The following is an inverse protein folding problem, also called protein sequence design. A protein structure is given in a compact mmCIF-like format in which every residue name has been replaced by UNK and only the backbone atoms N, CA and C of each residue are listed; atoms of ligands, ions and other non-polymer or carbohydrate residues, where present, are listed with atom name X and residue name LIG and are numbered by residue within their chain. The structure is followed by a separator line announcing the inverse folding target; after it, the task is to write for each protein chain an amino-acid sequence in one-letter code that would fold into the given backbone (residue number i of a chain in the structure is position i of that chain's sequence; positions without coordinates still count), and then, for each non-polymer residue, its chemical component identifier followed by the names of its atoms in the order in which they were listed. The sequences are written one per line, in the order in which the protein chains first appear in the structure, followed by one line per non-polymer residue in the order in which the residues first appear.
data_IF_268424587793
#
_entry.id   IF_268424587793
#
_cell.length_a   1.000
_cell.length_b   1.000
_cell.length_c   1.000
_cell.angle_alpha   90.00
_cell.angle_beta   90.00
_cell.angle_gamma   90.00
#
_symmetry.space_group_name_H-M   'P 1'
#
loop_
_entity.id
_entity.type
_entity.pdbx_description
1 polymer ?
#
# COMPACT_ATOMS: atom_id res chain seq x y z
N UNK A 1 41.24 -16.83 5.63
CA UNK A 1 40.31 -16.67 4.83
C UNK A 1 39.58 -17.18 4.65
N UNK A 2 38.18 -16.35 4.50
CA UNK A 2 36.88 -16.65 3.82
C UNK A 2 36.02 -15.82 4.76
N UNK A 3 35.48 -14.15 3.58
CA UNK A 3 35.21 -13.06 4.17
C UNK A 3 34.12 -12.97 3.21
N UNK A 4 33.62 -13.79 2.08
CA UNK A 4 32.46 -13.66 0.67
C UNK A 4 32.08 -14.53 0.31
N UNK A 5 30.69 -14.26 1.03
CA UNK A 5 29.56 -15.62 0.41
C UNK A 5 28.09 -15.07 0.93
N UNK A 6 27.62 -13.70 1.29
CA UNK A 6 26.39 -13.43 1.36
C UNK A 6 25.83 -12.40 0.81
N UNK A 7 25.91 -11.93 -0.30
CA UNK A 7 25.06 -11.11 -1.44
C UNK A 7 24.65 -11.95 -2.26
N UNK A 8 23.65 -12.62 -2.09
CA UNK A 8 22.46 -12.45 -3.33
C UNK A 8 21.29 -11.48 -3.22
N UNK A 9 22.19 -10.19 -3.85
CA UNK A 9 21.72 -9.42 -4.42
C UNK A 9 20.37 -9.40 -5.51
N UNK A 10 18.82 -9.65 -4.94
CA UNK A 10 17.89 -9.68 -5.67
C UNK A 10 17.73 -8.70 -6.58
N UNK A 11 17.56 -7.56 -7.58
CA UNK A 11 17.91 -6.86 -8.35
C UNK A 11 16.33 -5.83 -8.52
N UNK A 12 15.20 -6.67 -8.34
CA UNK A 12 13.74 -6.35 -8.43
C UNK A 12 12.57 -5.51 -7.87
N UNK A 13 12.97 -5.20 -6.53
CA UNK A 13 12.13 -4.39 -5.98
C UNK A 13 12.69 -3.02 -5.49
N UNK A 14 14.03 -2.46 -5.94
CA UNK A 14 14.74 -1.02 -5.96
C UNK A 14 13.50 -0.47 -7.39
N UNK A 15 13.09 -0.85 -8.20
CA UNK A 15 13.40 -0.19 -9.42
C UNK A 15 11.67 0.55 -9.41
N UNK A 16 10.67 -0.23 -8.37
CA UNK A 16 9.51 0.46 -8.03
C UNK A 16 9.37 1.72 -7.03
N UNK A 17 10.09 1.36 -5.89
CA UNK A 17 10.54 2.29 -4.88
C UNK A 17 10.93 3.59 -5.35
N UNK A 18 12.05 3.27 -6.30
CA UNK A 18 12.71 4.57 -6.81
C UNK A 18 11.64 5.75 -7.54
N UNK A 19 10.37 5.03 -8.69
CA UNK A 19 9.78 5.74 -9.45
C UNK A 19 8.96 6.55 -8.38
N UNK A 20 8.41 6.40 -7.53
CA UNK A 20 7.85 7.43 -6.53
C UNK A 20 8.65 8.64 -5.91
N UNK A 21 9.67 8.00 -5.84
CA UNK A 21 10.66 8.79 -4.59
C UNK A 21 11.63 9.40 -5.40
N UNK A 22 12.10 9.28 -6.78
CA UNK A 22 12.93 10.26 -7.94
C UNK A 22 11.85 11.60 -7.90
N UNK A 23 10.47 11.97 -8.14
CA UNK A 23 9.76 12.84 -8.01
C UNK A 23 10.02 13.80 -7.34
N UNK A 24 9.74 12.97 -5.86
CA UNK A 24 9.57 13.68 -5.23
C UNK A 24 10.91 14.30 -4.09
N UNK A 25 12.04 13.78 -4.56
CA UNK A 25 13.60 14.28 -4.79
C UNK A 25 14.07 15.08 -5.02
N UNK A 26 13.37 15.29 -6.33
CA UNK A 26 13.37 16.16 -7.75
C UNK A 26 13.10 17.86 -7.37
N UNK A 27 11.68 17.11 -6.50
CA UNK A 27 10.65 18.58 -6.11
C UNK A 27 11.74 19.16 -4.48
N UNK A 28 12.23 18.13 -3.67
CA UNK A 28 13.16 18.69 -2.92
C UNK A 28 14.29 19.27 -3.37
N UNK A 29 15.15 18.90 -4.72
CA UNK A 29 16.41 19.48 -4.88
C UNK A 29 15.75 20.81 -5.37
N UNK A 30 14.98 20.99 -6.44
CA UNK A 30 14.16 21.95 -6.69
C UNK A 30 14.03 23.51 -6.02
N UNK A 31 13.49 22.99 -4.47
CA UNK A 31 13.25 23.55 -3.48
C UNK A 31 14.12 24.18 -2.93
N UNK A 32 15.35 23.40 -2.71
CA UNK A 32 16.44 23.66 -2.02
C UNK A 32 17.30 24.92 -3.20
N UNK A 33 17.46 24.34 -4.72
CA UNK A 33 18.17 24.92 -5.41
C UNK A 33 17.16 26.82 -5.78
N UNK A 34 15.94 26.52 -5.65
CA UNK A 34 15.34 27.99 -5.52
C UNK A 34 15.42 28.90 -3.91
N UNK A 35 15.71 28.53 -3.17
CA UNK A 35 16.00 29.16 -1.68
C UNK A 35 17.44 29.62 -1.85
N UNK A 36 18.38 28.76 -2.20
CA UNK A 36 19.84 29.11 -3.08
C UNK A 36 19.91 30.22 -3.49
N UNK A 37 18.82 29.89 -4.50
CA UNK A 37 18.28 31.39 -5.91
C UNK A 37 18.40 32.40 -5.58
N UNK A 38 16.94 32.52 -4.39
CA UNK A 38 16.55 33.63 -3.86
C UNK A 38 17.88 34.17 -2.47
N UNK A 39 18.13 33.50 -1.75
CA UNK A 39 19.61 33.73 -0.97
C UNK A 39 20.62 34.46 -2.07
N UNK A 40 20.90 33.83 -2.91
CA UNK A 40 22.18 34.57 -4.22
C UNK A 40 21.49 35.73 -4.29
N UNK A 41 20.61 35.99 -4.73
CA UNK A 41 19.64 37.53 -5.43
C UNK A 41 19.86 38.56 -4.25
N UNK A 42 18.94 37.79 -3.09
CA UNK A 42 19.30 38.62 -1.95
C UNK A 42 20.65 39.14 -1.66
N UNK A 43 21.52 38.66 -1.83
CA UNK A 43 23.26 38.93 -1.31
C UNK A 43 23.69 39.55 -2.61
N UNK A 44 23.41 39.12 -3.57
CA UNK A 44 23.96 40.20 -4.90
C UNK A 44 23.63 41.35 -4.81
N UNK A 45 22.42 41.61 -4.57
CA UNK A 45 21.66 42.66 -4.41
C UNK A 45 22.11 43.65 -3.56
N UNK A 46 22.27 43.03 -2.40
CA UNK A 46 23.31 43.68 -1.05
C UNK A 46 24.61 44.08 -1.47
N UNK A 47 25.29 43.18 -1.93
CA UNK A 47 27.01 43.45 -2.21
C UNK A 47 27.13 44.86 -3.57
N UNK A 48 26.15 44.55 -4.55
CA UNK A 48 26.50 45.22 -6.20
C UNK A 48 25.66 46.99 -5.30
N UNK A 49 25.17 46.96 -4.65
CA UNK A 49 24.59 48.66 -4.43
C UNK A 49 24.73 49.58 -3.48
N UNK A 50 25.54 48.98 -2.50
CA UNK A 50 26.14 49.96 -1.12
C UNK A 50 27.44 50.51 -1.09
N UNK A 51 28.24 49.92 -2.04
CA UNK A 51 29.57 50.23 -2.24
C UNK A 51 29.78 51.37 -3.02
N UNK A 52 28.99 52.04 -3.35
CA UNK A 52 28.64 53.54 -4.34
C UNK A 52 27.86 54.17 -3.74
N UNK A 53 27.04 54.44 -2.24
CA UNK A 53 26.43 55.39 -2.57
C UNK A 53 25.92 55.40 -0.91
N UNK A 54 26.56 56.26 0.13
CA UNK A 54 26.22 56.74 1.17
C UNK A 54 27.15 56.68 2.26
N UNK A 55 27.72 57.64 2.60
CA UNK A 55 28.65 58.16 3.85
C UNK A 55 27.69 58.46 4.92
N UNK A 56 26.63 58.76 5.09
CA UNK A 56 26.08 58.73 6.13
C UNK A 56 24.66 58.09 6.72
N UNK A 57 24.52 57.16 7.95
CA UNK A 57 23.87 57.65 8.53
C UNK A 57 22.41 56.93 8.96
N UNK A 58 22.26 55.65 8.19
CA UNK A 58 21.27 54.93 9.00
C UNK A 58 21.66 53.37 8.57
N UNK A 59 21.91 52.96 9.77
CA UNK A 59 23.18 51.69 9.62
C UNK A 59 22.17 50.90 10.18
N UNK A 60 20.99 50.23 10.31
CA UNK A 60 20.45 49.21 11.21
C UNK A 60 18.98 48.55 10.10
N UNK A 61 18.55 49.30 9.52
CA UNK A 61 17.42 48.59 8.83
C UNK A 61 17.81 47.44 7.76
N UNK A 62 18.81 47.70 7.20
CA UNK A 62 19.11 46.77 6.00
C UNK A 62 19.12 45.17 6.22
N UNK A 63 20.29 45.34 7.51
CA UNK A 63 20.53 43.90 8.12
C UNK A 63 19.25 43.39 8.66
N UNK A 64 18.45 44.21 9.36
CA UNK A 64 17.36 43.44 9.79
C UNK A 64 16.31 42.99 8.88
N UNK A 65 16.17 43.39 7.65
CA UNK A 65 15.25 42.78 6.79
C UNK A 65 16.55 41.83 5.92
N UNK A 66 17.59 41.46 5.89
CA UNK A 66 18.59 40.18 5.16
C UNK A 66 18.20 38.87 6.32
N UNK A 67 18.14 39.44 7.26
CA UNK A 67 18.33 38.43 8.57
C UNK A 67 17.05 37.42 8.70
N UNK A 68 16.00 38.42 8.58
CA UNK A 68 14.50 38.05 8.57
C UNK A 68 14.50 37.14 6.97
N UNK A 69 14.81 37.19 5.69
CA UNK A 69 14.62 36.93 4.74
C UNK A 69 15.10 35.61 4.65
N UNK A 70 16.37 35.54 5.12
CA UNK A 70 17.43 34.07 5.63
C UNK A 70 16.63 33.19 6.47
N UNK A 71 16.49 33.73 7.47
CA UNK A 71 15.36 33.00 8.36
C UNK A 71 13.89 32.57 7.87
N UNK A 72 13.33 33.50 7.49
CA UNK A 72 12.17 32.47 6.73
C UNK A 72 12.42 31.92 5.54
N UNK A 73 12.69 31.74 4.61
CA UNK A 73 13.47 31.02 3.70
C UNK A 73 14.12 29.59 4.40
N UNK A 74 14.69 29.57 5.21
CA UNK A 74 15.15 28.46 6.19
C UNK A 74 14.19 27.74 6.96
N UNK A 75 13.48 28.54 7.50
CA UNK A 75 12.02 27.80 7.92
C UNK A 75 10.95 27.42 6.57
N UNK A 76 11.16 28.00 5.50
CA UNK A 76 10.58 27.00 4.19
C UNK A 76 11.02 26.02 3.73
N UNK A 77 12.63 25.90 3.29
CA UNK A 77 13.11 24.82 3.52
C UNK A 77 12.77 23.60 4.34
N UNK A 78 12.92 23.66 5.59
CA UNK A 78 13.14 22.70 6.71
C UNK A 78 11.03 22.15 7.02
N UNK A 79 10.07 22.84 5.91
CA UNK A 79 9.01 22.44 6.15
C UNK A 79 9.20 22.02 4.56
N UNK A 80 9.38 22.13 3.73
CA UNK A 80 9.36 21.04 2.59
C UNK A 80 10.06 20.07 3.13
N UNK A 81 11.10 20.35 3.41
CA UNK A 81 11.78 18.89 3.89
C UNK A 81 11.06 18.07 5.01
N UNK A 82 10.19 18.20 5.77
CA UNK A 82 9.60 17.86 7.06
C UNK A 82 8.70 16.88 6.24
N UNK A 83 7.55 18.00 5.19
CA UNK A 83 6.49 17.47 4.44
C UNK A 83 7.07 15.90 3.63
N UNK A 84 8.01 16.24 2.89
CA UNK A 84 8.47 15.42 1.69
C UNK A 84 8.96 13.68 2.78
N UNK A 85 9.83 14.17 3.84
CA UNK A 85 9.83 13.34 4.62
C UNK A 85 8.40 12.34 5.35
N UNK A 86 7.44 13.05 6.19
CA UNK A 86 6.15 12.63 5.73
C UNK A 86 5.23 12.17 4.75
N UNK A 87 5.53 12.58 3.87
CA UNK A 87 5.03 12.07 2.67
C UNK A 87 5.42 10.88 2.58
N UNK A 88 6.87 10.62 2.54
CA UNK A 88 7.65 9.60 2.36
C UNK A 88 7.36 7.87 3.10
N UNK A 89 7.39 8.61 4.24
CA UNK A 89 7.10 7.65 5.62
C UNK A 89 5.65 7.15 5.11
N UNK A 90 4.11 7.80 4.70
CA UNK A 90 3.39 7.49 4.71
C UNK A 90 2.96 6.59 3.64
N UNK A 91 4.00 6.82 2.71
CA UNK A 91 3.78 5.70 1.32
C UNK A 91 4.30 4.28 1.47
N UNK A 92 5.86 4.40 2.32
CA UNK A 92 6.13 2.84 2.83
C UNK A 92 4.53 2.62 4.02
N UNK A 93 3.89 3.09 4.66
CA UNK A 93 3.40 2.20 5.44
C UNK A 93 2.06 1.95 4.60
N UNK A 94 1.75 2.48 3.44
CA UNK A 94 0.27 2.07 3.39
C UNK A 94 0.85 1.17 1.72
N UNK A 95 1.86 1.28 0.92
CA UNK A 95 2.01 0.39 -0.48
C UNK A 95 2.00 -0.79 0.05
N UNK A 96 3.17 -0.98 0.81
CA UNK A 96 3.39 -2.31 1.61
C UNK A 96 2.55 -3.35 1.72
N UNK A 97 1.59 -2.69 2.43
CA UNK A 97 0.13 -3.53 2.79
C UNK A 97 -0.74 -4.45 2.20
N UNK A 98 -0.83 -2.92 1.29
CA UNK A 98 -1.98 -3.06 0.17
C UNK A 98 -1.03 -3.88 -0.70
N UNK A 99 -0.37 -3.88 -1.38
CA UNK A 99 0.47 -4.94 -2.59
C UNK A 99 0.58 -6.07 -1.66
N UNK A 100 0.78 -6.62 -0.44
CA UNK A 100 0.75 -7.57 0.06
C UNK A 100 -1.08 -8.46 0.05
N UNK A 101 -2.18 -7.61 0.46
CA UNK A 101 -2.66 -7.99 0.61
C UNK A 101 -3.58 -8.18 -1.48
N UNK A 102 -2.96 -7.67 -2.50
CA UNK A 102 -3.18 -7.57 -3.56
C UNK A 102 -2.48 -8.74 -3.93
N UNK A 103 -1.24 -9.37 -3.60
CA UNK A 103 -0.67 -11.14 -3.63
C UNK A 103 -1.70 -11.55 -3.19
N UNK A 104 -2.16 -11.75 -2.47
CA UNK A 104 -2.94 -12.80 -1.59
C UNK A 104 -4.57 -12.83 -2.47
N UNK A 105 -5.07 -12.10 -2.69
CA UNK A 105 -6.29 -11.76 -3.69
C UNK A 105 -5.83 -11.95 -4.65
N UNK A 106 -4.67 -12.02 -4.89
CA UNK A 106 -4.68 -12.84 -6.60
C UNK A 106 -4.28 -14.28 -6.69
N UNK A 107 -3.87 -15.08 -5.76
CA UNK A 107 -3.46 -15.69 -5.44
C UNK A 107 -5.02 -16.66 -5.18
N UNK A 108 -5.62 -16.17 -4.55
CA UNK A 108 -7.10 -16.53 -4.43
C UNK A 108 -7.95 -17.17 -5.64
N UNK A 109 -7.86 -15.94 -6.60
CA UNK A 109 -8.38 -15.86 -7.60
C UNK A 109 -7.52 -16.72 -8.54
N UNK A 110 -6.33 -17.23 -8.60
CA UNK A 110 -6.17 -18.79 -9.05
C UNK A 110 -6.11 -19.56 -8.49
N UNK A 111 -7.35 -19.64 -7.37
CA UNK A 111 -7.43 -21.15 -6.86
C UNK A 111 -6.60 -21.47 -5.59
N UNK A 112 -5.45 -20.70 -5.14
CA UNK A 112 -4.56 -21.10 -4.14
C UNK A 112 -5.18 -20.42 -3.16
N UNK A 113 -5.81 -21.67 -2.15
CA UNK A 113 -6.56 -21.54 -0.74
C UNK A 113 -5.07 -21.80 0.00
N UNK A 114 -4.06 -21.73 0.06
CA UNK A 114 -2.95 -22.41 1.00
C UNK A 114 -2.31 -20.65 1.78
N UNK A 115 -2.77 -19.88 0.85
CA UNK A 115 -2.24 -18.55 1.34
C UNK A 115 -2.87 -17.71 2.29
N UNK A 116 -2.02 -17.40 3.14
CA UNK A 116 -1.96 -16.85 4.34
C UNK A 116 -1.46 -15.15 4.37
N UNK A 117 -2.60 -14.55 5.02
CA UNK A 117 -1.91 -13.22 4.84
C UNK A 117 -1.04 -12.80 6.40
N UNK A 118 0.03 -12.44 6.77
CA UNK A 118 0.53 -12.29 8.08
C UNK A 118 0.91 -11.09 7.71
N UNK A 119 0.36 -10.00 9.02
CA UNK A 119 0.94 -8.35 8.78
C UNK A 119 1.15 -8.01 10.14
N UNK A 120 2.74 -7.91 9.91
CA UNK A 120 3.77 -7.47 11.51
C UNK A 120 2.53 -6.78 12.39
N UNK A 121 1.83 -5.28 12.01
CA UNK A 121 1.60 -4.30 12.45
C UNK A 121 0.10 -4.09 12.74
N UNK A 122 0.07 -3.87 14.15
CA UNK A 122 -1.21 -3.61 14.51
C UNK A 122 -2.12 -2.18 14.51
N UNK A 123 -2.42 -2.21 12.99
CA UNK A 123 -3.18 -1.52 12.36
C UNK A 123 -4.18 -2.05 11.97
N UNK A 124 -5.31 -1.18 11.06
CA UNK A 124 -6.43 -1.07 10.28
C UNK A 124 -6.21 -2.22 9.32
N UNK A 125 -5.04 -2.58 8.66
CA UNK A 125 -4.93 -3.15 7.25
C UNK A 125 -4.89 -4.92 7.92
N UNK A 126 -4.54 -5.27 9.84
CA UNK A 126 -4.24 -6.73 9.99
C UNK A 126 -5.78 -6.59 10.23
N UNK A 127 -6.61 -5.98 10.56
CA UNK A 127 -7.87 -6.25 10.79
C UNK A 127 -8.87 -6.65 9.53
N UNK A 128 -8.10 -5.98 8.23
CA UNK A 128 -8.36 -6.72 7.10
C UNK A 128 -7.76 -7.61 6.22
N UNK A 129 -6.73 -7.79 6.79
CA UNK A 129 -5.60 -8.92 6.86
C UNK A 129 -6.64 -10.49 7.33
N UNK A 130 -7.00 -10.30 8.71
CA UNK A 130 -7.31 -11.17 9.20
C UNK A 130 -9.01 -11.78 8.87
N UNK A 131 -9.46 -10.59 8.08
CA UNK A 131 -11.02 -10.57 7.80
C UNK A 131 -10.48 -11.47 6.39
N UNK A 132 -9.35 -11.28 5.27
CA UNK A 132 -8.95 -11.97 4.18
C UNK A 132 -8.56 -13.71 4.71
N UNK A 133 -8.29 -13.90 5.74
CA UNK A 133 -7.42 -15.26 6.11
C UNK A 133 -8.88 -15.76 6.46
N UNK A 134 -9.89 -15.35 7.63
CA UNK A 134 -11.35 -16.01 7.72
C UNK A 134 -11.69 -16.32 6.60
N UNK A 135 -12.12 -15.46 5.25
CA UNK A 135 -12.56 -15.43 4.09
C UNK A 135 -12.16 -17.17 3.02
N UNK A 136 -10.37 -16.89 3.48
CA UNK A 136 -10.12 -17.99 2.76
C UNK A 136 -10.63 -19.22 3.56
N UNK A 137 -10.19 -19.20 4.24
CA UNK A 137 -10.17 -20.66 5.75
C UNK A 137 -12.40 -21.21 5.40
N UNK A 138 -13.28 -20.01 5.40
CA UNK A 138 -14.30 -20.52 4.70
C UNK A 138 -14.61 -21.21 3.82
N UNK A 139 -14.14 -20.45 2.51
CA UNK A 139 -13.76 -21.20 1.30
C UNK A 139 -13.50 -22.26 0.95
N UNK A 140 -12.25 -22.51 1.61
CA UNK A 140 -11.39 -23.88 1.77
C UNK A 140 -12.52 -25.06 2.21
N UNK A 141 -12.97 -24.56 3.57
CA UNK A 141 -13.88 -25.76 4.13
C UNK A 141 -15.24 -26.04 3.40
N UNK A 142 -15.94 -25.28 2.84
CA UNK A 142 -16.92 -25.17 1.69
C UNK A 142 -16.65 -25.67 0.57
N UNK A 143 -15.33 -25.51 -0.15
CA UNK A 143 -14.93 -26.48 -1.40
C UNK A 143 -14.67 -27.63 -0.97
N UNK A 144 -14.32 -28.12 0.36
CA UNK A 144 -14.33 -29.36 1.03
C UNK A 144 -15.36 -30.40 1.36
N UNK A 145 -16.47 -29.74 1.52
CA UNK A 145 -17.74 -30.01 1.91
C UNK A 145 -18.26 -30.78 0.31
N UNK A 146 -18.44 -29.56 -0.44
CA UNK A 146 -18.22 -30.38 -1.51
C UNK A 146 -17.73 -31.33 -1.92
N UNK A 147 -16.61 -31.58 -2.16
CA UNK A 147 -15.91 -32.35 -2.64
C UNK A 147 -16.47 -33.45 -2.06
N UNK A 148 -16.73 -33.66 -0.54
CA UNK A 148 -16.67 -34.71 -0.08
C UNK A 148 -18.50 -35.21 -0.36
N UNK A 149 -19.54 -34.52 -0.94
CA UNK A 149 -20.45 -34.35 -1.10
C UNK A 149 -20.62 -35.40 -2.96
N UNK A 150 -19.74 -34.98 -3.45
CA UNK A 150 -19.08 -35.52 -4.72
C UNK A 150 -19.08 -36.79 -4.89
N UNK A 151 -17.92 -37.15 -3.68
CA UNK A 151 -17.75 -38.21 -3.80
C UNK A 151 -18.42 -39.02 -3.28
N UNK A 152 -19.42 -38.79 -2.58
CA UNK A 152 -20.86 -39.74 -1.93
C UNK A 152 -21.68 -39.99 -3.05
N UNK A 153 -21.96 -39.18 -3.75
CA UNK A 153 -22.72 -39.13 -4.92
C UNK A 153 -22.61 -40.00 -5.68
N UNK A 154 -20.81 -39.94 -6.36
CA UNK A 154 -20.31 -41.15 -6.74
C UNK A 154 -20.02 -42.46 -6.32
N UNK A 155 -20.33 -42.68 -5.11
CA UNK A 155 -20.23 -43.78 -4.20
C UNK A 155 -21.46 -44.41 -4.58
N UNK A 156 -22.89 -43.99 -4.24
CA UNK A 156 -24.25 -44.57 -4.15
C UNK A 156 -24.21 -44.65 -5.62
N UNK A 157 -23.64 -43.57 -6.99
CA UNK A 157 -24.31 -44.08 -8.52
C UNK A 157 -23.65 -45.40 -8.48
N UNK A 158 -22.19 -45.74 -8.57
CA UNK A 158 -21.43 -47.05 -8.53
C UNK A 158 -22.06 -48.20 -8.08
N UNK A 159 -23.26 -47.69 -6.84
CA UNK A 159 -23.65 -48.87 -6.15
C UNK A 159 -25.34 -48.92 -7.01
N UNK A 160 -25.70 -48.11 -7.22
CA UNK A 160 -27.46 -48.11 -7.44
C UNK A 160 -27.84 -48.76 -8.28
N UNK A 161 -28.86 -49.91 -7.66
CA UNK A 161 -29.45 -50.94 -8.33
C UNK A 161 -30.94 -51.02 -7.57
N UNK A 162 -31.08 -49.82 -6.30
CA UNK A 162 -32.31 -50.26 -5.58
C UNK A 162 -33.04 -48.80 -5.17
N UNK A 163 -34.47 -49.03 -5.09
CA UNK A 163 -35.13 -47.48 -4.25
C UNK A 163 -34.16 -46.56 -3.32
N UNK A 164 -33.50 -47.36 -2.35
CA UNK A 164 -32.56 -47.27 -1.11
C UNK A 164 -31.52 -45.94 -1.84
N UNK A 165 -30.88 -46.20 -3.09
CA UNK A 165 -29.86 -45.61 -3.66
C UNK A 165 -30.58 -43.71 -4.36
N UNK A 166 -32.03 -43.95 -4.84
CA UNK A 166 -32.99 -42.96 -5.29
C UNK A 166 -33.26 -41.57 -3.71
N UNK A 167 -33.33 -42.68 -2.41
CA UNK A 167 -33.83 -41.99 -1.44
C UNK A 167 -32.41 -41.00 -1.04
N UNK A 168 -31.20 -41.68 -0.88
CA UNK A 168 -30.22 -41.45 -0.62
C UNK A 168 -29.41 -40.11 -1.78
N UNK A 169 -29.54 -40.31 -2.78
CA UNK A 169 -29.22 -39.25 -3.94
C UNK A 169 -30.45 -37.64 -3.64
N UNK A 170 -31.66 -37.93 -3.18
CA UNK A 170 -32.39 -37.23 -3.24
C UNK A 170 -31.71 -36.22 -1.99
N UNK A 171 -31.35 -37.37 -0.76
CA UNK A 171 -30.43 -36.04 0.61
C UNK A 171 -29.30 -35.54 0.20
N UNK A 172 -28.31 -35.74 -0.84
CA UNK A 172 -27.07 -35.12 -0.96
C UNK A 172 -27.39 -33.89 -1.89
N UNK A 173 -28.56 -34.55 -2.78
CA UNK A 173 -29.25 -33.05 -3.67
C UNK A 173 -29.43 -31.81 -2.62
N UNK A 174 -30.11 -32.38 -1.35
CA UNK A 174 -30.73 -31.32 -0.44
C UNK A 174 -29.88 -30.83 0.34
N UNK A 175 -28.50 -31.18 0.73
CA UNK A 175 -27.25 -30.94 1.15
C UNK A 175 -26.66 -29.79 0.26
N UNK A 176 -26.62 -30.31 -0.91
CA UNK A 176 -25.82 -29.81 -1.70
C UNK A 176 -26.49 -28.50 -1.95
N UNK A 177 -27.93 -28.15 -2.17
CA UNK A 177 -29.03 -26.67 -2.28
C UNK A 177 -28.44 -26.04 -0.93
N UNK A 178 -28.37 -26.43 0.14
CA UNK A 178 -28.21 -25.70 1.52
C UNK A 178 -27.00 -25.01 1.56
N UNK A 179 -25.99 -26.08 0.28
CA UNK A 179 -24.00 -25.46 0.85
C UNK A 179 -24.31 -24.86 -0.13
N UNK A 180 -25.23 -24.43 -1.20
CA UNK A 180 -25.20 -23.14 -2.87
C UNK A 180 -25.73 -21.98 -2.06
N UNK A 181 -26.72 -22.10 -0.95
CA UNK A 181 -27.80 -20.91 -0.56
C UNK A 181 -26.52 -20.11 0.31
N UNK A 182 -25.86 -20.89 0.89
CA UNK A 182 -24.46 -19.83 1.40
C UNK A 182 -24.16 -18.79 0.77
N UNK A 183 -23.50 -19.28 -0.45
CA UNK A 183 -22.88 -18.33 -1.55
C UNK A 183 -24.13 -17.09 -2.15
N UNK A 184 -25.34 -17.71 -1.81
CA UNK A 184 -26.19 -16.57 -2.29
C UNK A 184 -26.40 -15.87 -4.00
N UNK A 185 -25.92 -16.79 -4.97
CA UNK A 185 -25.83 -16.93 -6.14
C UNK A 185 -26.29 -15.49 -6.90
N UNK A 186 -27.43 -14.97 -6.53
CA UNK A 186 -28.40 -14.19 -6.79
C UNK A 186 -28.31 -12.81 -6.63
N UNK A 187 -28.90 -11.93 -7.37
CA UNK A 187 -28.41 -10.93 -8.19
C UNK A 187 -27.03 -10.05 -7.49
N UNK A 188 -25.91 -9.81 -8.11
CA UNK A 188 -24.88 -8.81 -7.74
C UNK A 188 -24.76 -7.91 -7.49
N UNK A 189 -24.82 -7.15 -5.91
CA UNK A 189 -24.57 -6.03 -5.38
C UNK A 189 -23.65 -5.39 -5.60
N UNK A 190 -23.47 -4.54 -6.57
CA UNK A 190 -21.97 -3.29 -5.78
C UNK A 190 -22.19 -2.41 -4.57
N UNK A 191 -21.34 -2.87 -3.58
CA UNK A 191 -21.08 -2.14 -2.40
C UNK A 191 -20.23 -0.57 -3.11
N UNK A 192 -21.08 0.43 -2.67
CA UNK A 192 -20.20 1.88 -3.46
C UNK A 192 -19.60 2.52 -1.95
N UNK A 193 -18.39 3.04 -2.03
CA UNK A 193 -18.31 4.25 -1.00
C UNK A 193 -18.92 5.20 -1.04
N UNK A 194 -19.33 5.08 0.08
CA UNK A 194 -20.37 6.40 0.31
C UNK A 194 -19.71 8.14 0.29
N UNK A 195 -19.74 8.49 -0.42
CA UNK A 195 -18.92 9.90 -0.57
C UNK A 195 -19.75 10.60 0.43
N UNK A 196 -18.89 11.85 1.15
CA UNK A 196 -19.34 12.40 1.44
C UNK A 196 -18.23 13.93 0.83
#
# INVERSE_FOLDING_TARGET
MAFFGLLHHHPGHRARQLRWVLPLVALVLVAVLATLAVQYQVSNQSVGREFFRAHKTITHTGELLQRGMAIGSAVLTILVLAVALWAFRLTHRIVRPVHTLHRALEALVTGDLGVRVELHRDDEFREVAEALNRLVEEFASTLARVHALVDRTAAVARGARDQTSEAQLRGLVGDLDQTMAFFRLEPRRTIREDGD
#
